data_IF_825843828741
#
_entry.id   IF_825843828741
#
_cell.length_a   1.000
_cell.length_b   1.000
_cell.length_c   1.000
_cell.angle_alpha   90.00
_cell.angle_beta   90.00
_cell.angle_gamma   90.00
#
_symmetry.space_group_name_H-M   'P 1'
#
loop_
_entity.id
_entity.type
_entity.pdbx_description
1 polymer ?
#
# COMPACT_ATOMS: atom_id res chain seq x y z
N UNK A 1 -20.39 -18.04 -19.87
CA UNK A 1 -22.08 -18.69 -19.51
C UNK A 1 -21.99 -20.14 -19.32
N UNK A 2 -21.92 -20.48 -18.06
CA UNK A 2 -21.63 -21.40 -17.79
C UNK A 2 -23.46 -22.16 -17.26
N UNK A 3 -23.89 -22.97 -17.95
CA UNK A 3 -25.62 -23.64 -17.67
C UNK A 3 -25.20 -24.41 -16.40
N UNK A 4 -25.73 -24.12 -15.04
CA UNK A 4 -25.72 -25.04 -14.09
C UNK A 4 -27.07 -26.27 -14.27
N UNK A 5 -26.76 -27.63 -14.41
CA UNK A 5 -27.92 -28.50 -14.61
C UNK A 5 -28.02 -28.71 -13.22
N UNK A 6 -29.55 -28.77 -13.10
CA UNK A 6 -30.26 -29.01 -11.23
C UNK A 6 -30.58 -30.47 -11.70
N UNK A 7 -29.59 -30.90 -10.99
CA UNK A 7 -30.21 -32.16 -10.52
C UNK A 7 -31.01 -32.56 -9.24
N UNK A 8 -32.65 -32.67 -10.72
CA UNK A 8 -33.11 -33.40 -10.00
C UNK A 8 -33.75 -34.23 -8.95
N UNK A 9 -33.31 -33.80 -7.88
CA UNK A 9 -33.50 -34.64 -6.74
C UNK A 9 -34.77 -35.25 -6.58
N UNK A 10 -34.89 -36.18 -7.07
CA UNK A 10 -36.39 -37.02 -7.05
C UNK A 10 -36.49 -37.08 -5.53
N UNK A 11 -36.83 -36.30 -4.83
CA UNK A 11 -36.85 -36.48 -3.42
C UNK A 11 -38.20 -37.93 -3.64
N UNK A 12 -37.93 -38.82 -3.30
CA UNK A 12 -38.93 -40.10 -3.06
C UNK A 12 -39.49 -39.71 -1.84
N UNK A 13 -41.15 -39.39 -2.81
CA UNK A 13 -42.19 -39.09 -1.60
C UNK A 13 -41.94 -40.60 -1.15
N UNK A 14 -42.35 -40.15 0.65
CA UNK A 14 -42.29 -41.53 1.28
C UNK A 14 -44.11 -41.77 1.25
N UNK A 15 -43.83 -43.04 -0.07
CA UNK A 15 -45.06 -43.73 -0.28
C UNK A 15 -45.46 -43.88 1.21
N UNK A 16 -46.38 -43.72 1.79
CA UNK A 16 -47.44 -43.66 2.74
C UNK A 16 -47.72 -45.62 1.96
N UNK A 17 -46.65 -46.24 2.31
CA UNK A 17 -46.58 -48.18 2.38
C UNK A 17 -47.46 -47.84 3.42
N UNK A 18 -48.89 -47.95 4.09
CA UNK A 18 -50.02 -48.72 4.27
C UNK A 18 -49.62 -50.31 4.34
N UNK A 19 -48.56 -50.66 5.19
CA UNK A 19 -47.96 -51.88 5.54
C UNK A 19 -48.89 -52.81 5.04
N UNK A 20 -49.68 -53.23 3.94
CA UNK A 20 -49.60 -54.41 3.50
C UNK A 20 -49.08 -55.30 3.86
N UNK A 21 -49.43 -56.12 5.11
CA UNK A 21 -48.73 -57.17 5.54
C UNK A 21 -48.91 -58.39 4.59
N UNK A 22 -47.79 -58.55 4.16
CA UNK A 22 -48.06 -59.63 2.91
C UNK A 22 -48.35 -61.22 3.44
N UNK A 23 -48.82 -61.22 4.41
CA UNK A 23 -49.16 -62.25 5.62
C UNK A 23 -50.53 -61.85 6.80
N UNK A 24 -51.62 -61.29 5.69
CA UNK A 24 -52.79 -61.53 6.00
C UNK A 24 -53.32 -62.55 7.07
N UNK A 25 -52.84 -61.41 8.88
CA UNK A 25 -53.50 -61.55 9.98
C UNK A 25 -53.44 -60.55 9.99
N UNK A 26 -55.05 -60.76 9.50
CA UNK A 26 -56.15 -58.85 10.51
C UNK A 26 -55.86 -58.92 11.99
N UNK A 27 -55.00 -57.99 12.27
CA UNK A 27 -54.74 -57.44 13.65
C UNK A 27 -56.02 -56.56 13.87
N UNK A 28 -56.72 -57.28 14.47
CA UNK A 28 -58.28 -56.24 15.17
C UNK A 28 -57.88 -55.45 15.88
N UNK A 29 -57.14 -54.28 15.91
CA UNK A 29 -56.55 -53.29 16.54
C UNK A 29 -57.84 -52.26 16.02
N UNK A 30 -59.10 -52.10 16.73
CA UNK A 30 -60.28 -51.48 16.42
C UNK A 30 -59.89 -50.08 16.47
N UNK A 31 -58.52 -49.49 16.03
CA UNK A 31 -58.11 -48.14 15.25
C UNK A 31 -58.39 -47.96 13.94
N UNK A 32 -59.73 -46.86 13.41
CA UNK A 32 -60.35 -46.56 12.12
C UNK A 32 -59.09 -45.88 10.70
N UNK A 33 -58.77 -46.62 9.92
CA UNK A 33 -57.82 -45.81 9.57
C UNK A 33 -57.70 -44.17 9.57
N UNK A 34 -58.81 -43.68 9.94
CA UNK A 34 -59.39 -42.12 9.69
C UNK A 34 -58.38 -41.90 10.91
N UNK A 35 -58.44 -42.72 12.27
CA UNK A 35 -58.26 -41.83 13.09
C UNK A 35 -57.03 -41.82 13.09
N UNK A 36 -55.99 -42.92 12.65
CA UNK A 36 -54.60 -42.82 12.33
C UNK A 36 -54.21 -41.74 11.47
N UNK A 37 -55.33 -41.10 10.80
CA UNK A 37 -54.94 -40.49 9.68
C UNK A 37 -55.11 -38.59 10.40
N UNK A 38 -56.12 -38.23 11.48
CA UNK A 38 -56.18 -37.23 12.19
C UNK A 38 -55.17 -37.15 13.32
N UNK A 39 -54.81 -38.44 13.46
CA UNK A 39 -53.32 -38.43 14.84
C UNK A 39 -52.11 -38.13 14.00
N UNK A 40 -51.96 -38.17 12.90
CA UNK A 40 -50.52 -37.98 11.86
C UNK A 40 -50.89 -36.68 11.41
N UNK A 41 -52.46 -36.28 11.20
CA UNK A 41 -52.12 -34.71 10.65
C UNK A 41 -51.77 -33.55 12.07
N UNK A 42 -52.62 -34.40 13.66
CA UNK A 42 -52.23 -33.21 14.14
C UNK A 42 -50.60 -33.47 14.59
N UNK A 43 -49.55 -34.47 14.18
CA UNK A 43 -48.49 -34.70 14.30
C UNK A 43 -47.64 -33.80 13.47
N UNK A 44 -48.00 -33.80 12.40
CA UNK A 44 -47.37 -33.07 11.37
C UNK A 44 -47.78 -31.29 11.68
N UNK A 45 -48.67 -30.81 11.93
CA UNK A 45 -49.22 -29.63 12.27
C UNK A 45 -48.33 -29.47 13.34
N UNK A 46 -48.31 -30.35 14.59
CA UNK A 46 -47.04 -30.05 16.17
C UNK A 46 -45.46 -29.32 15.35
N UNK A 47 -45.28 -30.45 14.18
CA UNK A 47 -43.71 -30.57 13.84
C UNK A 47 -43.66 -29.45 12.79
N UNK A 48 -44.43 -28.80 11.99
CA UNK A 48 -44.63 -27.46 11.40
C UNK A 48 -44.25 -26.24 12.28
N UNK A 49 -44.95 -25.94 13.45
CA UNK A 49 -45.11 -24.94 14.47
C UNK A 49 -43.57 -25.46 15.04
N UNK A 50 -42.96 -26.49 15.25
CA UNK A 50 -41.90 -26.54 15.52
C UNK A 50 -40.96 -25.68 14.70
N UNK A 51 -41.12 -26.30 13.82
CA UNK A 51 -39.79 -25.73 12.70
C UNK A 51 -40.30 -24.21 12.38
N UNK A 52 -41.65 -23.57 11.94
CA UNK A 52 -41.46 -22.58 11.90
C UNK A 52 -40.75 -20.95 13.56
N UNK A 53 -41.06 -21.65 14.78
CA UNK A 53 -40.56 -21.62 16.12
C UNK A 53 -38.85 -21.49 15.74
N UNK A 54 -38.17 -22.55 15.35
CA UNK A 54 -37.10 -22.86 15.28
C UNK A 54 -36.42 -21.85 14.36
N UNK A 55 -36.86 -21.57 12.92
CA UNK A 55 -36.65 -20.78 11.98
C UNK A 55 -37.10 -19.54 12.81
N UNK A 56 -37.26 -18.69 13.50
CA UNK A 56 -38.55 -17.27 13.55
C UNK A 56 -37.27 -16.87 14.85
N UNK A 57 -36.68 -17.91 15.79
CA UNK A 57 -35.32 -18.04 16.82
C UNK A 57 -33.91 -17.55 15.92
N UNK A 58 -34.22 -18.64 14.89
CA UNK A 58 -32.52 -18.59 14.12
C UNK A 58 -32.52 -17.16 13.81
N UNK A 59 -33.79 -16.42 12.77
CA UNK A 59 -33.66 -15.28 12.31
C UNK A 59 -33.43 -13.92 12.97
N UNK A 60 -34.14 -14.42 14.53
CA UNK A 60 -34.36 -12.95 15.35
C UNK A 60 -33.23 -13.03 16.39
N UNK A 61 -31.92 -14.33 16.39
CA UNK A 61 -30.72 -14.97 16.95
C UNK A 61 -29.73 -13.88 15.98
N UNK A 62 -30.01 -14.32 14.43
CA UNK A 62 -28.94 -13.42 13.40
C UNK A 62 -28.98 -12.36 13.37
N UNK A 63 -30.18 -11.86 13.57
CA UNK A 63 -30.99 -10.24 13.57
C UNK A 63 -30.19 -9.49 14.95
N UNK A 64 -30.14 -10.12 15.67
CA UNK A 64 -29.43 -9.80 17.10
C UNK A 64 -27.82 -9.65 17.32
N UNK A 65 -27.48 -10.65 16.16
CA UNK A 65 -26.25 -10.71 16.48
C UNK A 65 -25.71 -9.58 15.45
N UNK A 66 -26.60 -9.71 14.01
CA UNK A 66 -25.87 -8.47 13.35
C UNK A 66 -26.23 -6.83 13.51
N UNK A 67 -27.35 -6.89 14.94
CA UNK A 67 -27.34 -5.64 15.59
C UNK A 67 -26.10 -5.06 16.75
N UNK A 68 -26.16 -6.06 17.24
CA UNK A 68 -24.65 -6.26 17.67
C UNK A 68 -23.31 -5.79 17.72
N UNK A 69 -23.44 -6.39 16.04
CA UNK A 69 -21.65 -6.12 15.82
C UNK A 69 -21.87 -4.86 15.28
N UNK A 70 -22.77 -4.28 14.67
CA UNK A 70 -22.91 -3.13 14.28
C UNK A 70 -22.99 -2.29 15.23
N UNK A 71 -23.68 -1.88 16.21
CA UNK A 71 -23.48 -1.38 17.22
C UNK A 71 -21.83 -1.36 17.77
N UNK A 72 -21.05 -2.46 18.03
CA UNK A 72 -19.59 -2.43 18.31
C UNK A 72 -18.81 -1.68 17.12
N UNK A 73 -18.91 -1.36 15.59
CA UNK A 73 -18.80 -0.52 15.02
C UNK A 73 -18.72 0.75 15.16
N UNK A 74 -20.30 1.30 15.67
CA UNK A 74 -20.31 2.41 15.85
C UNK A 74 -19.65 3.18 17.31
N UNK A 75 -19.53 2.15 18.34
CA UNK A 75 -18.45 2.39 19.29
C UNK A 75 -17.22 2.77 19.12
N UNK A 76 -16.23 2.22 17.97
CA UNK A 76 -15.47 1.87 17.23
C UNK A 76 -14.86 3.49 16.44
N UNK A 77 -16.33 3.82 16.24
CA UNK A 77 -15.94 5.05 15.42
C UNK A 77 -15.06 5.98 15.91
N UNK A 78 -14.21 6.68 15.36
CA UNK A 78 -13.35 7.91 15.88
C UNK A 78 -14.62 9.31 16.19
N UNK A 79 -14.83 9.94 17.02
CA UNK A 79 -15.86 10.86 17.78
C UNK A 79 -15.49 11.91 16.32
N UNK A 80 -16.35 12.64 15.73
CA UNK A 80 -16.64 13.62 14.53
C UNK A 80 -16.04 14.73 15.00
N UNK A 81 -15.25 15.07 15.95
CA UNK A 81 -14.33 16.62 16.41
C UNK A 81 -12.62 15.96 15.81
N UNK A 82 -12.52 14.77 16.28
CA UNK A 82 -11.52 14.08 16.02
C UNK A 82 -10.80 13.80 14.43
N UNK A 83 -12.14 13.65 13.57
CA UNK A 83 -12.06 13.55 12.25
C UNK A 83 -12.26 14.77 11.74
N UNK A 84 -12.43 15.67 12.26
CA UNK A 84 -12.22 17.75 11.66
C UNK A 84 -10.63 17.82 12.08
N UNK A 85 -10.33 17.87 13.38
CA UNK A 85 -9.05 17.92 14.01
C UNK A 85 -8.05 17.63 12.57
N UNK A 86 -8.30 16.22 12.32
CA UNK A 86 -7.44 15.53 11.42
C UNK A 86 -7.25 16.09 9.93
N UNK A 87 -8.35 16.75 9.45
CA UNK A 87 -8.59 17.80 8.30
C UNK A 87 -7.93 18.74 8.37
N UNK A 88 -8.42 19.73 9.35
CA UNK A 88 -7.44 21.31 9.95
C UNK A 88 -5.62 20.64 9.50
N UNK A 89 -5.07 19.90 10.51
CA UNK A 89 -4.14 19.33 10.43
C UNK A 89 -3.70 18.91 9.21
N UNK A 90 -4.87 18.26 8.41
CA UNK A 90 -3.87 17.84 6.89
C UNK A 90 -3.78 19.24 6.49
N UNK A 91 -5.01 20.13 6.18
CA UNK A 91 -4.84 21.14 5.29
C UNK A 91 -3.54 22.27 5.72
N UNK A 92 -3.33 22.46 6.79
CA UNK A 92 -2.22 22.96 7.46
C UNK A 92 -1.05 22.39 6.94
N UNK A 93 -0.68 21.19 6.75
CA UNK A 93 0.55 20.41 6.25
C UNK A 93 0.38 20.51 4.79
N UNK A 94 -0.73 20.91 3.81
CA UNK A 94 -1.05 20.70 2.22
C UNK A 94 -0.32 22.40 2.54
N UNK A 95 -1.00 23.56 3.14
CA UNK A 95 0.05 25.01 2.75
C UNK A 95 1.33 25.11 3.26
N UNK A 96 2.36 24.26 3.95
CA UNK A 96 3.17 24.33 4.46
C UNK A 96 3.98 23.68 3.19
N UNK A 97 3.25 22.35 2.98
CA UNK A 97 4.68 21.82 2.11
C UNK A 97 4.31 22.67 0.29
N UNK A 98 3.42 23.48 0.05
CA UNK A 98 3.56 24.76 -1.25
C UNK A 98 4.21 25.92 -0.89
N UNK A 99 4.20 26.00 0.48
CA UNK A 99 5.33 26.84 0.80
C UNK A 99 6.76 26.41 0.57
N UNK A 100 7.16 25.57 1.08
CA UNK A 100 8.77 24.44 1.32
C UNK A 100 9.04 24.73 -0.66
N UNK A 101 7.70 24.03 -1.48
CA UNK A 101 8.09 23.84 -3.00
C UNK A 101 8.40 25.67 -3.66
N UNK A 102 7.13 26.11 -3.58
CA UNK A 102 7.68 27.67 -3.36
C UNK A 102 9.32 28.65 -3.50
N UNK A 103 9.75 27.98 -1.85
CA UNK A 103 11.14 28.51 -1.86
C UNK A 103 12.13 27.69 -2.59
N UNK A 104 11.78 26.57 -2.34
CA UNK A 104 12.66 25.26 -3.04
C UNK A 104 12.91 26.18 -5.07
N UNK A 105 11.59 26.00 -5.08
CA UNK A 105 11.80 26.84 -7.07
C UNK A 105 12.36 28.15 -7.14
N UNK A 106 12.48 28.96 -6.11
CA UNK A 106 13.18 30.29 -5.78
C UNK A 106 14.45 30.24 -5.47
N UNK A 107 15.14 29.07 -4.60
CA UNK A 107 16.43 28.80 -4.63
C UNK A 107 17.35 28.26 -5.89
N UNK A 108 16.30 27.20 -6.51
CA UNK A 108 16.90 27.57 -7.97
C UNK A 108 17.01 28.16 -9.08
N UNK A 109 16.12 29.13 -8.71
CA UNK A 109 16.08 29.98 -9.65
C UNK A 109 17.27 31.24 -9.28
N UNK A 110 17.87 31.11 -8.16
CA UNK A 110 18.75 31.80 -7.38
C UNK A 110 20.04 31.03 -8.14
N UNK A 111 20.02 30.20 -7.76
CA UNK A 111 21.07 29.35 -8.22
C UNK A 111 21.39 29.39 -9.80
N UNK A 112 20.55 29.24 -10.52
CA UNK A 112 21.15 29.32 -11.65
C UNK A 112 21.25 30.89 -12.20
N UNK A 113 20.47 31.59 -11.83
CA UNK A 113 21.03 33.53 -11.97
C UNK A 113 22.71 33.03 -11.59
N UNK A 114 23.35 32.91 -10.42
CA UNK A 114 24.73 32.78 -9.93
C UNK A 114 25.22 31.97 -10.96
N UNK A 115 25.20 30.46 -11.70
CA UNK A 115 25.68 30.07 -12.71
C UNK A 115 25.47 31.09 -14.05
N UNK A 116 24.84 31.48 -14.42
CA UNK A 116 24.38 32.73 -15.85
C UNK A 116 25.71 33.76 -16.05
N UNK A 117 25.39 34.46 -14.41
CA UNK A 117 26.81 35.18 -13.96
C UNK A 117 27.88 34.66 -14.02
N UNK A 118 28.25 33.62 -13.75
CA UNK A 118 29.29 32.81 -13.72
C UNK A 118 30.15 32.63 -14.59
N UNK A 119 28.57 32.24 -15.38
CA UNK A 119 29.28 31.94 -17.09
C UNK A 119 29.76 32.85 -17.99
N UNK A 120 29.24 34.25 -17.64
CA UNK A 120 29.52 35.76 -18.24
C UNK A 120 31.18 36.02 -17.59
N UNK A 121 31.48 35.72 -16.56
CA UNK A 121 32.45 36.30 -16.02
C UNK A 121 33.72 35.23 -16.79
N UNK A 122 33.24 34.11 -16.84
CA UNK A 122 34.47 33.23 -17.27
C UNK A 122 34.50 33.46 -18.86
N UNK A 123 33.18 33.52 -19.49
CA UNK A 123 33.39 34.46 -21.23
C UNK A 123 34.32 35.71 -21.17
N UNK A 124 34.08 36.44 -20.42
CA UNK A 124 35.09 37.56 -20.60
C UNK A 124 36.56 37.50 -19.66
N UNK A 125 36.87 36.40 -18.80
CA UNK A 125 38.03 35.70 -18.71
C UNK A 125 38.69 35.39 -19.40
N UNK A 126 38.07 34.25 -20.53
CA UNK A 126 38.82 33.87 -21.76
C UNK A 126 38.73 34.73 -22.62
N UNK A 127 37.99 35.83 -23.22
CA UNK A 127 38.32 36.97 -23.79
C UNK A 127 39.68 37.91 -23.94
N UNK A 128 39.86 38.14 -22.27
CA UNK A 128 40.90 39.08 -22.18
C UNK A 128 42.35 38.38 -21.72
N UNK A 129 42.14 36.77 -21.49
CA UNK A 129 43.30 36.47 -20.59
C UNK A 129 43.44 35.00 -21.87
N UNK A 130 42.55 34.75 -22.76
CA UNK A 130 42.50 33.84 -23.59
C UNK A 130 42.15 32.32 -22.76
N UNK A 131 41.90 30.83 -23.35
CA UNK A 131 41.50 29.98 -23.27
C UNK A 131 42.07 29.68 -22.17
N UNK A 132 43.42 29.77 -21.69
CA UNK A 132 44.39 29.47 -20.47
C UNK A 132 44.41 29.97 -18.79
N UNK A 133 43.31 31.56 -19.32
CA UNK A 133 43.60 31.87 -18.17
C UNK A 133 43.32 31.43 -16.69
N UNK A 134 43.26 30.53 -16.38
CA UNK A 134 43.25 29.61 -15.01
C UNK A 134 44.56 29.11 -15.35
N UNK A 135 45.21 28.61 -15.93
CA UNK A 135 47.06 28.38 -15.51
C UNK A 135 47.47 29.64 -15.78
N UNK A 136 47.27 30.80 -16.34
CA UNK A 136 48.26 32.21 -16.26
C UNK A 136 48.13 32.85 -14.72
N UNK A 137 46.54 32.90 -14.05
CA UNK A 137 46.27 33.28 -13.14
C UNK A 137 46.79 32.10 -11.94
N UNK A 138 47.23 31.31 -12.29
CA UNK A 138 48.23 29.99 -11.26
C UNK A 138 46.77 29.40 -10.19
N UNK A 139 45.65 29.44 -10.91
CA UNK A 139 44.28 29.55 -9.90
C UNK A 139 44.16 28.08 -9.80
N UNK A 140 44.59 27.30 -9.14
CA UNK A 140 44.18 25.35 -8.98
C UNK A 140 43.26 25.18 -9.30
N UNK A 141 42.71 23.93 -10.65
CA UNK A 141 41.45 23.67 -10.64
C UNK A 141 40.39 23.28 -9.51
N UNK A 142 39.59 24.66 -9.01
CA UNK A 142 38.81 24.17 -8.20
C UNK A 142 38.40 23.04 -8.00
N UNK A 143 38.93 22.38 -6.93
CA UNK A 143 38.24 20.98 -6.37
C UNK A 143 36.90 20.62 -5.75
N UNK A 144 36.26 21.86 -6.67
CA UNK A 144 34.56 21.73 -6.38
C UNK A 144 34.38 20.07 -6.27
N UNK A 145 34.15 19.50 -5.41
CA UNK A 145 33.95 18.28 -5.22
C UNK A 145 32.77 17.74 -6.52
N UNK A 146 33.40 17.13 -7.57
CA UNK A 146 32.51 16.86 -8.47
C UNK A 146 31.24 16.08 -7.68
N UNK A 147 29.93 16.91 -8.18
CA UNK A 147 28.72 16.58 -7.49
C UNK A 147 27.91 15.49 -8.28
N UNK A 148 28.69 14.37 -8.54
CA UNK A 148 28.87 13.22 -9.32
C UNK A 148 29.00 11.99 -8.40
N UNK A 149 27.47 11.25 -7.53
CA UNK A 149 27.77 9.63 -7.52
C UNK A 149 28.46 9.27 -6.04
N UNK A 150 28.58 10.34 -5.28
CA UNK A 150 28.97 9.37 -3.92
C UNK A 150 28.54 10.60 -2.82
N UNK A 151 27.31 10.51 -2.12
CA UNK A 151 27.10 10.67 -0.88
C UNK A 151 27.03 9.05 0.09
N UNK A 152 27.66 8.14 -0.11
CA UNK A 152 27.76 7.17 0.72
C UNK A 152 28.09 8.10 1.63
N UNK A 153 27.66 8.42 2.81
CA UNK A 153 28.13 8.82 4.42
C UNK A 153 28.32 7.59 5.28
N UNK A 154 29.50 7.14 4.66
CA UNK A 154 30.26 6.47 6.18
C UNK A 154 30.13 7.62 7.13
N UNK A 155 29.25 7.22 8.11
CA UNK A 155 30.02 7.94 9.22
C UNK A 155 30.33 7.26 10.25
N UNK A 156 31.38 6.83 10.55
CA UNK A 156 31.40 5.55 12.12
C UNK A 156 31.74 6.88 13.36
N UNK A 157 30.34 6.10 14.19
CA UNK A 157 31.01 5.92 15.31
C UNK A 157 30.11 5.10 16.31
N UNK A 158 30.23 3.50 15.64
CA UNK A 158 29.29 2.02 16.53
C UNK A 158 30.25 1.73 17.46
N UNK A 159 30.79 1.67 18.96
CA UNK A 159 31.17 0.56 19.07
C UNK A 159 31.13 -0.37 19.04
N UNK A 160 31.88 -1.33 18.72
CA UNK A 160 32.00 -3.06 18.32
C UNK A 160 31.87 -3.35 19.65
N UNK A 161 30.49 -4.02 19.98
CA UNK A 161 30.10 -5.21 20.69
C UNK A 161 29.62 -6.39 20.10
N UNK A 162 30.95 -7.64 19.72
CA UNK A 162 30.94 -8.68 19.68
C UNK A 162 29.84 -9.62 19.91
N UNK A 163 28.86 -10.15 18.78
CA UNK A 163 28.66 -11.43 19.18
C UNK A 163 28.83 -12.45 17.88
N UNK A 164 28.87 -13.63 18.13
CA UNK A 164 29.26 -14.38 17.17
C UNK A 164 28.44 -15.36 16.49
N UNK A 165 28.62 -16.09 15.37
CA UNK A 165 27.51 -16.88 14.86
C UNK A 165 26.30 -16.30 13.98
N UNK A 166 26.84 -16.11 12.31
CA UNK A 166 25.47 -17.27 11.60
C UNK A 166 26.50 -17.49 10.08
N UNK A 167 27.24 -18.55 10.20
CA UNK A 167 27.25 -18.83 8.76
C UNK A 167 26.23 -19.20 7.91
N UNK A 168 25.49 -18.35 6.87
CA UNK A 168 25.12 -18.78 5.98
C UNK A 168 25.41 -17.82 4.20
N UNK A 169 26.16 -18.99 3.87
CA UNK A 169 26.69 -18.92 2.31
C UNK A 169 25.52 -18.24 1.41
N UNK A 170 25.66 -17.52 0.73
CA UNK A 170 25.07 -16.90 -0.46
C UNK A 170 25.52 -16.36 -1.30
N UNK A 171 25.98 -17.49 -2.55
CA UNK A 171 26.53 -17.35 -3.91
C UNK A 171 25.99 -16.00 -4.84
N UNK A 172 26.52 -15.14 -4.97
CA UNK A 172 26.01 -14.44 -5.54
C UNK A 172 26.38 -14.48 -7.49
N UNK A 173 25.56 -14.71 -8.45
CA UNK A 173 25.67 -14.93 -9.67
C UNK A 173 25.78 -13.35 -10.69
N UNK A 174 26.87 -12.58 -10.82
CA UNK A 174 26.66 -11.64 -11.38
C UNK A 174 25.58 -11.88 -12.62
N UNK A 175 24.89 -10.71 -12.55
CA UNK A 175 24.15 -10.40 -14.48
C UNK A 175 24.11 -8.89 -14.63
N UNK A 176 25.37 -8.58 -15.30
CA UNK A 176 25.80 -7.63 -16.28
C UNK A 176 24.60 -6.90 -16.87
N UNK A 177 24.77 -5.85 -16.35
CA UNK A 177 23.44 -4.25 -16.70
C UNK A 177 24.24 -3.94 -17.98
N UNK A 178 23.81 -4.04 -19.10
CA UNK A 178 24.24 -3.08 -20.72
C UNK A 178 24.07 -1.49 -20.18
N UNK A 179 25.12 -0.66 -20.75
CA UNK A 179 25.43 0.53 -20.95
C UNK A 179 24.49 1.03 -21.64
N UNK A 180 23.15 1.91 -21.78
CA UNK A 180 22.92 1.92 -22.77
C UNK A 180 23.58 3.77 -22.84
N UNK A 181 23.70 4.27 -24.27
CA UNK A 181 24.06 5.39 -24.37
C UNK A 181 23.06 6.51 -24.57
N UNK A 182 23.34 7.87 -24.02
CA UNK A 182 22.42 9.08 -24.59
C UNK A 182 21.69 9.53 -25.98
N UNK A 183 20.79 9.28 -26.42
CA UNK A 183 20.88 9.31 -27.94
C UNK A 183 20.37 11.09 -28.02
N UNK A 184 20.85 11.91 -28.74
CA UNK A 184 20.92 13.53 -29.04
C UNK A 184 19.31 13.78 -29.27
N UNK A 185 18.97 14.80 -28.39
CA UNK A 185 17.58 15.30 -28.35
C UNK A 185 17.85 16.60 -29.72
N UNK A 186 18.04 16.79 -31.09
CA UNK A 186 18.02 17.67 -31.53
C UNK A 186 16.19 18.87 -31.41
N UNK A 187 17.30 20.00 -31.00
CA UNK A 187 16.57 20.98 -31.06
C UNK A 187 16.01 21.80 -32.01
N UNK A 188 14.84 21.24 -32.56
CA UNK A 188 14.62 22.60 -34.11
C UNK A 188 13.28 23.03 -33.38
N UNK A 189 13.28 24.63 -32.24
CA UNK A 189 12.40 25.30 -32.18
C UNK A 189 12.21 25.99 -33.45
N UNK A 190 11.25 26.13 -34.30
CA UNK A 190 11.32 27.20 -35.68
C UNK A 190 10.31 27.97 -34.90
N UNK A 191 10.37 29.40 -35.07
CA UNK A 191 9.72 30.45 -34.79
C UNK A 191 8.55 30.78 -36.15
N UNK A 192 7.23 30.98 -35.97
CA UNK A 192 6.38 31.99 -36.77
C UNK A 192 5.48 32.20 -36.24
N UNK A 193 5.25 33.36 -35.46
CA UNK A 193 4.01 34.40 -35.80
C UNK A 193 2.98 33.97 -37.04
N UNK A 194 1.41 33.69 -36.63
CA UNK A 194 0.33 34.10 -36.99
C UNK A 194 -0.71 33.29 -36.88
N UNK A 195 -2.01 34.10 -36.08
CA UNK A 195 -2.76 34.61 -36.26
C UNK A 195 -4.09 34.07 -36.42
N UNK A 196 -5.32 34.90 -35.51
CA UNK A 196 -6.68 34.38 -35.07
C UNK A 196 -7.24 33.43 -35.98
N UNK A 197 -7.79 32.78 -35.25
CA UNK A 197 -9.15 31.75 -35.80
C UNK A 197 -9.62 30.89 -34.49
N UNK A 198 -11.35 31.66 -34.58
CA UNK A 198 -12.17 31.43 -32.79
C UNK A 198 -12.49 29.99 -33.88
N UNK A 199 -12.52 28.60 -32.64
CA UNK A 199 -13.97 27.92 -33.01
C UNK A 199 -13.47 26.46 -32.34
N UNK A 200 -14.31 26.20 -31.38
CA UNK A 200 -14.57 24.80 -31.31
C UNK A 200 -13.98 24.17 -30.05
N UNK A 201 -14.40 24.03 -28.58
CA UNK A 201 -14.59 23.25 -27.98
C UNK A 201 -14.12 21.46 -28.47
N UNK A 202 -13.11 21.47 -27.86
CA UNK A 202 -12.95 19.76 -28.05
C UNK A 202 -12.27 19.47 -26.29
N UNK A 203 -12.95 19.33 -25.20
CA UNK A 203 -12.61 18.69 -23.70
C UNK A 203 -11.07 17.64 -24.14
N UNK A 204 -9.99 18.19 -23.13
CA UNK A 204 -8.86 17.01 -23.01
C UNK A 204 -9.27 16.08 -22.71
N UNK A 205 -9.45 14.64 -22.97
CA UNK A 205 -9.32 13.32 -22.80
C UNK A 205 -8.14 12.93 -21.97
N UNK A 206 -8.28 12.27 -20.50
CA UNK A 206 -7.74 11.96 -19.41
C UNK A 206 -6.82 11.10 -19.93
N UNK A 207 -5.42 11.51 -20.67
CA UNK A 207 -4.41 11.03 -21.10
C UNK A 207 -3.67 10.09 -19.17
N UNK A 208 -4.26 9.00 -19.37
CA UNK A 208 -3.65 8.25 -18.41
C UNK A 208 -2.18 7.91 -18.03
N UNK A 209 -1.62 8.10 -16.87
CA UNK A 209 -0.60 7.84 -16.16
C UNK A 209 0.18 6.47 -16.69
N UNK A 210 1.44 6.72 -17.00
CA UNK A 210 2.17 5.50 -17.79
C UNK A 210 2.51 4.57 -16.28
N UNK A 211 2.19 4.78 -15.16
CA UNK A 211 2.61 3.93 -13.91
C UNK A 211 1.70 3.46 -13.64
N UNK A 212 0.30 3.13 -14.02
CA UNK A 212 -1.03 2.53 -13.98
C UNK A 212 -1.25 1.56 -14.67
N UNK A 213 -0.15 1.68 -16.23
CA UNK A 213 -0.04 0.42 -17.16
C UNK A 213 0.62 -0.69 -16.80
N UNK A 214 2.03 0.10 -15.54
CA UNK A 214 2.86 -1.36 -15.13
C UNK A 214 2.14 -2.22 -14.12
N UNK A 215 1.49 -1.69 -13.43
CA UNK A 215 1.00 -2.30 -12.11
C UNK A 215 -0.33 -3.41 -12.80
N UNK A 216 -1.13 -3.02 -14.23
CA UNK A 216 -2.01 -3.96 -14.72
C UNK A 216 -1.06 -5.29 -15.14
N UNK A 217 -0.21 -5.21 -15.65
CA UNK A 217 0.84 -6.01 -16.69
C UNK A 217 1.21 -7.00 -15.66
N UNK A 218 1.50 -6.45 -14.16
CA UNK A 218 1.69 -7.32 -13.16
C UNK A 218 0.95 -8.38 -12.20
N UNK A 219 -0.49 -7.80 -12.71
CA UNK A 219 -1.25 -8.69 -12.44
C UNK A 219 -1.65 -10.05 -13.42
N UNK A 220 -1.65 -9.87 -14.49
CA UNK A 220 -1.63 -10.63 -15.79
C UNK A 220 -0.80 -11.27 -15.82
N UNK A 221 0.33 -11.54 -15.61
CA UNK A 221 1.23 -12.54 -15.53
C UNK A 221 1.42 -13.60 -14.45
N UNK A 222 0.39 -12.91 -13.23
CA UNK A 222 -0.02 -13.58 -11.93
C UNK A 222 -0.97 -14.76 -12.36
N UNK A 223 -1.57 -14.86 -13.18
CA UNK A 223 -3.11 -15.49 -13.75
C UNK A 223 -2.60 -16.28 -14.69
N UNK A 224 -1.55 -16.42 -15.28
CA UNK A 224 -1.07 -17.78 -16.53
C UNK A 224 -0.47 -18.61 -15.96
N UNK A 225 0.22 -18.66 -14.85
CA UNK A 225 0.95 -19.16 -13.79
C UNK A 225 0.36 -20.62 -13.32
N UNK A 226 -1.35 -20.25 -13.15
CA UNK A 226 -1.72 -21.48 -12.38
C UNK A 226 -2.73 -22.12 -13.00
N UNK A 227 -2.63 -23.04 -14.14
CA UNK A 227 -3.35 -23.12 -14.71
C UNK A 227 -2.60 -24.58 -16.26
N UNK A 228 -1.78 -25.11 -15.35
CA UNK A 228 -1.48 -26.65 -16.12
C UNK A 228 -1.02 -27.27 -14.60
N UNK A 229 -1.99 -27.91 -14.20
CA UNK A 229 -1.90 -29.70 -14.00
C UNK A 229 -3.35 -29.80 -13.64
N UNK A 230 -3.92 -30.17 -14.50
CA UNK A 230 -4.98 -31.03 -14.45
C UNK A 230 -4.26 -32.14 -15.07
N UNK A 231 -3.70 -32.69 -14.22
CA UNK A 231 -3.67 -34.64 -14.24
C UNK A 231 -4.49 -35.24 -13.99
N UNK A 232 -5.39 -35.97 -15.05
CA UNK A 232 -6.47 -36.67 -15.09
C UNK A 232 -5.81 -37.97 -14.31
N UNK A 233 -5.57 -37.97 -13.30
CA UNK A 233 -5.57 -39.07 -12.59
C UNK A 233 -6.91 -39.05 -12.02
N UNK A 234 -7.50 -40.19 -13.08
CA UNK A 234 -8.80 -40.99 -12.61
C UNK A 234 -7.93 -42.24 -11.95
N UNK A 235 -8.15 -42.30 -10.78
CA UNK A 235 -7.55 -42.85 -9.76
C UNK A 235 -8.89 -43.50 -8.65
N UNK A 236 -9.42 -44.10 -9.10
CA UNK A 236 -10.48 -45.40 -8.54
C UNK A 236 -9.94 -45.48 -7.29
N UNK A 237 -10.17 -44.93 -6.03
CA UNK A 237 -10.16 -45.18 -4.91
C UNK A 237 -11.34 -44.72 -3.80
N UNK A 238 -12.86 -44.65 -4.69
CA UNK A 238 -14.05 -44.43 -3.94
C UNK A 238 -14.32 -45.24 -2.34
N UNK A 239 -13.05 -46.08 -1.69
CA UNK A 239 -13.14 -46.82 -0.58
C UNK A 239 -12.59 -46.21 0.34
N UNK A 240 -12.14 -44.81 0.59
CA UNK A 240 -11.15 -43.60 1.40
C UNK A 240 -12.68 -44.17 2.46
N UNK A 241 -12.59 -44.87 3.29
CA UNK A 241 -13.37 -44.78 4.78
C UNK A 241 -13.37 -43.09 5.18
N UNK A 242 -14.86 -42.98 5.58
CA UNK A 242 -15.21 -41.31 6.00
C UNK A 242 -14.57 -41.24 6.99
N UNK A 243 -13.97 -41.93 8.01
CA UNK A 243 -13.13 -41.48 8.87
C UNK A 243 -11.68 -40.60 7.94
N UNK A 244 -10.99 -40.84 7.32
CA UNK A 244 -10.08 -40.40 6.69
C UNK A 244 -9.64 -38.78 6.08
N UNK A 245 -11.33 -38.62 5.53
CA UNK A 245 -11.82 -37.87 5.16
C UNK A 245 -12.03 -37.09 5.77
N UNK A 246 -12.35 -36.92 6.76
CA UNK A 246 -12.50 -36.23 8.72
C UNK A 246 -11.52 -35.83 8.74
N UNK A 247 -10.14 -36.34 8.90
CA UNK A 247 -8.59 -36.28 8.99
C UNK A 247 -8.13 -35.21 7.94
N UNK A 248 -8.52 -35.09 6.81
CA UNK A 248 -8.01 -34.57 5.98
C UNK A 248 -8.28 -33.11 6.30
N UNK A 249 -10.03 -32.99 6.45
CA UNK A 249 -10.75 -31.50 6.39
C UNK A 249 -10.41 -31.07 8.05
N UNK A 250 -9.70 -31.62 8.77
CA UNK A 250 -9.04 -30.78 10.12
C UNK A 250 -7.71 -30.69 9.59
N UNK A 251 -6.61 -30.88 9.48
CA UNK A 251 -5.57 -30.03 8.60
C UNK A 251 -5.86 -29.79 7.75
N UNK A 252 -6.86 -29.75 6.77
CA UNK A 252 -6.30 -28.31 5.66
C UNK A 252 -7.08 -27.19 6.72
N UNK A 253 -7.89 -27.28 7.85
CA UNK A 253 -7.71 -25.78 8.63
C UNK A 253 -6.85 -25.62 9.35
N UNK A 254 -6.03 -26.67 9.96
CA UNK A 254 -4.92 -25.67 10.26
C UNK A 254 -3.90 -25.06 9.59
N UNK A 255 -3.68 -26.11 8.28
CA UNK A 255 -2.68 -25.13 7.66
C UNK A 255 -3.15 -23.99 7.23
N UNK A 256 -4.50 -23.54 7.16
CA UNK A 256 -5.17 -22.20 6.94
C UNK A 256 -5.43 -21.14 8.07
N UNK A 257 -5.58 -21.61 9.05
CA UNK A 257 -5.15 -20.67 10.48
C UNK A 257 -3.39 -20.73 10.37
N UNK A 258 -2.56 -22.06 10.24
CA UNK A 258 -1.11 -21.18 9.99
C UNK A 258 -0.75 -20.18 9.44
N UNK A 259 -1.19 -20.38 8.06
CA UNK A 259 -1.01 -19.51 7.29
C UNK A 259 -1.48 -18.04 7.27
N UNK A 260 -2.71 -17.91 7.96
CA UNK A 260 -3.14 -16.46 8.07
C UNK A 260 -2.21 -16.38 9.28
N UNK A 261 -1.94 -17.04 10.33
CA UNK A 261 -1.31 -16.78 11.85
C UNK A 261 0.05 -15.96 11.25
N UNK A 262 0.86 -16.65 9.65
CA UNK A 262 2.47 -16.24 9.42
C UNK A 262 2.07 -14.91 8.98
N UNK A 263 1.00 -14.86 7.95
CA UNK A 263 0.55 -13.21 7.45
C UNK A 263 0.37 -12.27 8.22
N UNK A 264 -0.04 -12.71 9.19
CA UNK A 264 -0.21 -11.64 10.88
C UNK A 264 0.92 -11.11 10.88
N UNK A 265 1.54 -12.27 11.49
CA UNK A 265 3.07 -11.88 11.54
C UNK A 265 4.02 -11.34 10.93
N UNK A 266 3.89 -11.75 9.66
CA UNK A 266 4.74 -10.47 8.67
C UNK A 266 4.28 -9.35 8.20
N UNK A 267 2.90 -9.22 8.82
CA UNK A 267 2.42 -7.92 8.84
C UNK A 267 2.56 -6.54 9.98
N UNK A 268 2.87 -7.62 11.43
CA UNK A 268 3.18 -6.94 12.31
C UNK A 268 4.94 -6.76 12.23
N UNK A 269 5.28 -7.61 11.27
CA UNK A 269 6.98 -7.55 11.88
C UNK A 269 7.43 -5.86 10.31
N UNK A 270 6.51 -5.98 9.61
CA UNK A 270 7.00 -4.86 8.31
C UNK A 270 6.25 -3.45 9.56
N UNK A 271 5.42 -3.42 10.11
CA UNK A 271 5.11 -2.10 11.00
C UNK A 271 5.82 -2.07 11.66
N UNK A 272 6.36 -2.84 12.46
CA UNK A 272 7.44 -2.38 13.40
C UNK A 272 8.66 -2.40 12.78
N UNK A 273 8.83 -2.48 11.28
CA UNK A 273 10.46 -2.14 10.52
C UNK A 273 10.08 -0.29 10.05
N UNK A 274 8.68 -0.23 9.61
CA UNK A 274 8.38 1.24 9.53
C UNK A 274 8.44 1.99 10.81
N UNK A 275 7.92 1.28 11.95
CA UNK A 275 8.05 2.23 13.14
C UNK A 275 9.68 2.68 13.45
N UNK A 276 10.70 1.75 13.48
CA UNK A 276 11.85 2.00 13.79
C UNK A 276 12.71 3.22 12.70
N UNK A 277 12.39 3.18 11.32
CA UNK A 277 12.13 4.05 10.53
C UNK A 277 12.10 5.15 10.36
N UNK A 278 10.45 5.31 11.00
CA UNK A 278 10.29 6.43 11.54
C UNK A 278 10.92 7.08 12.58
N UNK A 279 11.19 6.63 13.46
CA UNK A 279 11.90 6.98 14.89
C UNK A 279 13.45 7.41 14.29
N UNK A 280 14.10 6.73 13.53
CA UNK A 280 15.74 7.15 13.04
C UNK A 280 15.19 8.64 12.26
N UNK A 281 14.17 8.38 11.47
CA UNK A 281 14.26 9.79 10.77
C UNK A 281 13.78 10.77 11.76
N UNK A 282 12.93 10.38 12.69
CA UNK A 282 12.92 11.82 13.88
C UNK A 282 14.35 12.36 14.64
N UNK A 283 14.84 10.97 15.12
CA UNK A 283 16.04 12.16 15.42
C UNK A 283 16.95 12.53 14.72
N UNK A 284 16.96 12.28 13.40
CA UNK A 284 18.28 12.81 12.77
C UNK A 284 17.10 14.18 12.08
N UNK A 285 16.23 14.68 12.60
CA UNK A 285 15.67 15.85 11.63
C UNK A 285 15.86 16.20 12.87
N UNK A 286 15.70 16.31 14.16
CA UNK A 286 15.90 16.67 15.68
C UNK A 286 17.44 17.38 16.01
N UNK A 287 18.17 16.67 14.87
CA UNK A 287 20.04 16.70 14.74
C UNK A 287 20.08 17.63 14.24
N UNK A 288 19.19 17.94 12.81
CA UNK A 288 19.52 18.96 11.85
C UNK A 288 18.96 20.48 12.38
N UNK A 289 17.44 20.43 13.58
CA UNK A 289 17.15 21.71 13.65
C UNK A 289 17.43 22.14 14.83
N UNK A 290 18.49 21.31 15.85
CA UNK A 290 19.69 21.36 16.67
C UNK A 290 20.84 22.58 15.96
N UNK A 291 21.08 21.96 14.95
CA UNK A 291 22.58 22.54 14.29
C UNK A 291 22.33 23.80 13.33
N UNK A 292 21.13 23.76 12.65
CA UNK A 292 20.28 25.21 11.96
C UNK A 292 20.18 26.11 13.22
N UNK A 293 19.37 25.88 14.04
CA UNK A 293 19.26 26.68 15.40
C UNK A 293 20.66 27.29 15.84
N UNK A 294 21.80 26.45 16.07
CA UNK A 294 23.00 26.56 16.19
C UNK A 294 23.47 27.45 15.07
N UNK A 295 23.62 27.66 14.16
CA UNK A 295 23.66 28.49 13.33
C UNK A 295 23.14 30.07 13.33
N UNK A 296 21.70 29.64 13.14
CA UNK A 296 20.90 30.54 13.44
C UNK A 296 21.13 31.92 14.66
N UNK A 297 21.58 31.53 15.72
CA UNK A 297 21.84 31.93 16.73
C UNK A 297 23.07 32.65 16.48
N UNK A 298 24.28 31.68 15.82
CA UNK A 298 25.35 32.72 15.39
C UNK A 298 25.24 33.82 14.71
N UNK A 299 24.45 33.47 13.60
CA UNK A 299 24.08 34.55 12.72
C UNK A 299 23.33 35.52 12.73
N UNK A 300 22.29 35.57 14.16
CA UNK A 300 21.93 36.45 14.77
C UNK A 300 23.02 37.62 15.58
N UNK A 301 23.86 37.09 16.46
CA UNK A 301 24.91 37.33 17.32
C UNK A 301 26.11 38.19 16.44
N UNK A 302 26.15 37.85 15.10
CA UNK A 302 27.13 38.28 13.99
C UNK A 302 26.28 39.77 13.57
N UNK A 303 25.07 39.50 13.33
CA UNK A 303 23.90 40.55 13.08
C UNK A 303 24.33 41.91 13.74
N UNK A 304 24.11 41.54 15.16
CA UNK A 304 23.76 42.16 16.48
C UNK A 304 25.08 43.12 16.28
N UNK A 305 26.04 42.30 16.13
CA UNK A 305 27.02 43.01 16.29
C UNK A 305 27.55 43.81 14.91
N UNK A 306 27.37 44.02 14.17
CA UNK A 306 27.54 44.92 12.94
C UNK A 306 26.57 46.00 13.28
N UNK A 307 25.45 45.71 13.58
CA UNK A 307 24.37 47.14 14.11
C UNK A 307 25.49 47.86 14.84
N UNK A 308 25.35 47.22 16.13
CA UNK A 308 26.05 48.33 16.91
C UNK A 308 27.73 48.81 17.05
N UNK A 309 28.20 48.30 15.43
CA UNK A 309 29.84 48.70 14.99
C UNK A 309 29.15 49.87 14.36
N UNK A 310 28.29 49.56 13.30
CA UNK A 310 27.33 50.56 12.63
C UNK A 310 26.78 51.66 13.64
N UNK A 311 26.30 51.46 14.68
CA UNK A 311 25.87 52.80 15.30
C UNK A 311 26.78 52.90 16.15
N UNK A 312 27.95 52.87 16.37
CA UNK A 312 29.12 53.22 16.80
C UNK A 312 29.74 54.33 15.93
N UNK A 313 30.39 53.43 14.84
CA UNK A 313 30.96 54.44 13.36
C UNK A 313 29.77 56.43 13.39
N UNK A 314 28.70 55.75 13.26
CA UNK A 314 27.40 56.71 12.70
C UNK A 314 28.07 57.81 14.17
N UNK A 315 28.10 57.49 15.19
CA UNK A 315 28.49 58.24 16.29
C UNK A 315 29.56 59.01 16.56
N UNK A 316 30.43 58.45 15.79
CA UNK A 316 32.11 59.04 15.83
C UNK A 316 32.19 59.90 14.46
N UNK A 317 30.74 59.88 13.56
CA UNK A 317 31.15 60.78 12.92
C UNK A 317 30.23 61.88 12.43
N UNK A 318 29.48 62.04 13.46
CA UNK A 318 29.21 63.38 14.28
C UNK A 318 29.83 63.99 15.54
#
# INVERSE_FOLDING_TARGET
MRRAQSVRNHMARPSLALAADDLGVLREGDESNEDVLRRQLVDKDRECDRVRLSLRSRCDMELNMTVAALQQQLKLRPPEEEIKKLREEQQSLDVLMLGYQRENEKSMAIIEQYKNREKMLERELNRLAGDNWRSALEIPPSAMPRSGTLSHHHRSNTISISSPYSSHSHSHSYSQSQSYSPGSSSWLGDTTLTGNAMGRSRSPSPTMRPHQRRQQQQQQHSRQNSTQDDGDDDNNNDDASPQQAQQRALQGREEREARDAAQRAALLAQIEQMRVFILGMEKRLDVREEKLGKTLEKAESESRRYEEAAVAASLKAA
#
